data_IF_872493433062
#
_entry.id   IF_872493433062
#
_cell.length_a   1.000
_cell.length_b   1.000
_cell.length_c   1.000
_cell.angle_alpha   90.00
_cell.angle_beta   90.00
_cell.angle_gamma   90.00
#
_symmetry.space_group_name_H-M   'P 1'
#
loop_
_entity.id
_entity.type
_entity.pdbx_description
1 polymer ?
#
# COMPACT_ATOMS: atom_id res chain seq x y z
N UNK A 1 -20.18 36.06 -5.44
CA UNK A 1 -20.00 35.43 -6.45
C UNK A 1 -19.32 33.94 -6.42
N UNK A 2 -20.20 32.99 -6.55
CA UNK A 2 -20.14 31.63 -6.06
C UNK A 2 -19.76 30.76 -7.69
N UNK A 3 -18.09 30.26 -7.70
CA UNK A 3 -17.82 29.50 -8.83
C UNK A 3 -16.88 29.12 -7.90
N UNK A 4 -16.75 27.76 -7.82
CA UNK A 4 -17.33 26.41 -8.17
C UNK A 4 -17.50 25.26 -7.27
N UNK A 5 -18.61 24.49 -7.10
CA UNK A 5 -18.86 23.26 -6.57
C UNK A 5 -17.79 22.12 -7.80
N UNK A 6 -17.05 22.00 -7.58
CA UNK A 6 -16.47 20.92 -8.95
C UNK A 6 -16.56 19.37 -8.85
N UNK A 7 -18.06 19.17 -9.07
CA UNK A 7 -18.48 17.70 -9.42
C UNK A 7 -17.61 16.41 -9.22
N UNK A 8 -18.19 15.57 -8.04
CA UNK A 8 -18.36 13.87 -7.56
C UNK A 8 -16.82 13.33 -8.15
N UNK A 9 -15.86 13.49 -6.79
CA UNK A 9 -15.52 12.69 -6.08
C UNK A 9 -16.09 11.38 -6.06
N UNK A 10 -15.84 10.11 -6.72
CA UNK A 10 -15.92 9.00 -6.26
C UNK A 10 -15.30 8.35 -5.32
N UNK A 11 -16.04 7.76 -4.33
CA UNK A 11 -15.82 7.49 -3.10
C UNK A 11 -15.99 5.98 -3.35
N UNK A 12 -14.85 4.97 -2.72
CA UNK A 12 -14.72 3.75 -2.32
C UNK A 12 -15.97 3.33 -1.36
N UNK A 13 -16.81 2.77 -1.83
CA UNK A 13 -18.18 2.30 -0.80
C UNK A 13 -17.39 1.82 0.50
N UNK A 14 -16.09 0.72 0.52
CA UNK A 14 -15.91 -0.09 1.72
C UNK A 14 -14.31 0.78 1.91
N UNK A 15 -13.77 1.26 1.58
CA UNK A 15 -12.44 2.14 1.93
C UNK A 15 -12.28 3.66 2.59
N UNK A 16 -13.66 4.47 1.70
CA UNK A 16 -14.10 5.84 1.50
C UNK A 16 -12.90 6.70 1.08
N UNK A 17 -11.69 5.88 0.60
CA UNK A 17 -11.07 6.65 -0.12
C UNK A 17 -11.77 7.35 -1.74
N UNK A 18 -10.84 9.14 -1.99
CA UNK A 18 -11.28 9.48 -3.25
C UNK A 18 -10.47 8.69 -4.00
N UNK A 19 -11.60 8.21 -5.15
CA UNK A 19 -11.21 7.97 -6.71
C UNK A 19 -11.55 8.91 -7.42
N UNK A 20 -9.81 9.65 -7.12
CA UNK A 20 -9.61 10.56 -8.73
C UNK A 20 -10.20 9.25 -9.69
N UNK A 21 -11.06 9.78 -10.99
CA UNK A 21 -10.98 9.32 -12.21
C UNK A 21 -9.87 9.61 -12.65
N UNK A 22 -9.72 8.32 -13.09
CA UNK A 22 -8.83 7.70 -14.38
C UNK A 22 -9.58 9.09 -15.70
N UNK A 23 -9.17 10.44 -15.86
CA UNK A 23 -9.99 10.96 -17.09
C UNK A 23 -8.54 11.10 -18.15
N UNK A 24 -9.32 9.95 -18.93
CA UNK A 24 -8.29 10.39 -20.30
C UNK A 24 -6.94 8.82 -20.05
N UNK A 25 -7.38 7.62 -20.81
CA UNK A 25 -6.37 6.97 -20.93
C UNK A 25 -5.62 7.50 -22.67
N UNK A 26 -4.93 8.26 -22.44
CA UNK A 26 -4.32 8.80 -23.62
C UNK A 26 -2.80 8.69 -23.72
N UNK A 27 -2.30 7.75 -23.44
CA UNK A 27 -1.08 7.37 -23.57
C UNK A 27 -0.76 5.84 -24.65
N UNK A 28 -0.99 6.20 -25.85
CA UNK A 28 -0.59 5.67 -27.28
C UNK A 28 0.08 7.19 -27.71
N UNK A 29 1.09 7.80 -27.27
CA UNK A 29 2.37 7.88 -27.84
C UNK A 29 3.76 7.90 -27.56
N UNK A 30 4.55 6.42 -28.46
CA UNK A 30 5.83 6.24 -28.54
C UNK A 30 6.98 7.28 -28.50
N UNK A 31 7.52 7.59 -27.26
CA UNK A 31 8.74 8.28 -28.32
C UNK A 31 10.15 7.59 -27.47
N UNK A 32 10.62 7.28 -28.05
CA UNK A 32 12.14 6.27 -27.97
C UNK A 32 13.04 7.29 -27.86
N UNK A 33 13.32 6.75 -26.56
CA UNK A 33 15.48 7.40 -26.49
C UNK A 33 15.37 6.69 -25.02
N UNK A 34 16.00 6.30 -25.74
CA UNK A 34 17.51 4.95 -24.70
C UNK A 34 18.61 5.93 -24.24
N UNK A 35 18.67 5.55 -22.74
CA UNK A 35 20.28 5.30 -22.31
C UNK A 35 20.31 5.24 -20.84
N UNK A 36 20.47 4.67 -19.89
CA UNK A 36 21.18 3.77 -18.74
C UNK A 36 21.11 4.28 -18.01
N UNK A 37 20.92 2.89 -17.25
CA UNK A 37 21.50 2.74 -15.52
C UNK A 37 20.82 3.87 -14.43
N UNK A 38 20.76 3.76 -13.41
CA UNK A 38 20.57 3.93 -12.22
C UNK A 38 19.99 2.94 -11.30
N UNK A 39 20.96 2.25 -10.63
CA UNK A 39 20.67 1.49 -9.44
C UNK A 39 19.89 1.94 -8.53
N UNK A 40 18.66 1.29 -8.29
CA UNK A 40 17.64 1.42 -7.54
C UNK A 40 18.23 1.04 -6.04
N UNK A 41 18.41 2.47 -4.99
CA UNK A 41 19.27 2.40 -3.80
C UNK A 41 17.78 1.87 -3.57
N UNK A 42 17.59 1.18 -2.86
CA UNK A 42 17.08 0.66 -1.42
C UNK A 42 17.20 1.37 -0.47
N UNK A 43 16.67 2.18 0.33
CA UNK A 43 16.74 3.40 1.37
C UNK A 43 16.54 2.36 1.76
N UNK A 44 17.97 1.74 2.55
CA UNK A 44 17.70 0.94 4.13
C UNK A 44 17.76 2.09 4.89
N UNK A 45 16.78 2.15 5.47
CA UNK A 45 16.35 2.48 7.29
C UNK A 45 16.72 1.84 8.03
N UNK A 46 17.89 1.87 8.74
CA UNK A 46 19.00 1.05 9.50
C UNK A 46 17.81 0.80 10.93
N UNK A 47 17.11 0.09 11.44
CA UNK A 47 16.89 -1.00 12.58
C UNK A 47 16.42 -2.52 12.46
N UNK A 48 17.83 -2.42 12.65
CA UNK A 48 18.13 -4.18 13.48
C UNK A 48 17.31 -5.22 13.00
N UNK A 49 16.74 -5.34 11.63
CA UNK A 49 15.84 -6.14 11.10
C UNK A 49 15.37 -5.02 9.89
N UNK A 50 15.66 -5.35 8.45
CA UNK A 50 15.58 -4.21 7.57
C UNK A 50 14.30 -4.03 7.27
N UNK A 51 13.23 -3.78 7.83
CA UNK A 51 11.63 -3.85 7.55
C UNK A 51 11.69 -2.06 8.30
N UNK A 52 10.59 -1.69 7.48
CA UNK A 52 10.42 0.10 8.16
C UNK A 52 9.63 -0.28 8.93
N UNK A 53 9.84 0.94 10.17
CA UNK A 53 8.55 1.00 11.14
C UNK A 53 7.55 1.89 11.18
N UNK A 54 6.72 2.32 11.41
CA UNK A 54 5.37 3.02 11.44
C UNK A 54 4.80 3.50 12.37
N UNK A 55 3.99 4.97 12.85
CA UNK A 55 3.37 5.98 14.00
C UNK A 55 1.85 5.74 13.58
N UNK A 56 0.92 5.50 14.09
CA UNK A 56 -0.60 5.23 14.05
C UNK A 56 -0.72 6.80 13.96
N UNK A 57 -1.51 6.79 12.83
CA UNK A 57 -2.10 8.11 12.96
C UNK A 57 -2.93 9.00 14.01
N UNK A 58 -3.66 8.16 14.18
CA UNK A 58 -4.66 7.76 15.51
C UNK A 58 -4.48 8.45 16.81
N UNK A 59 -3.52 7.22 17.34
CA UNK A 59 -3.31 7.64 18.69
C UNK A 59 -1.72 8.01 18.88
N UNK A 60 -0.70 8.23 18.11
CA UNK A 60 0.42 8.80 17.83
C UNK A 60 1.64 7.80 18.65
N UNK A 61 1.25 6.35 18.64
CA UNK A 61 1.99 5.15 19.18
C UNK A 61 2.71 5.12 17.86
N UNK A 62 4.33 4.01 18.02
CA UNK A 62 5.06 4.67 17.58
C UNK A 62 5.74 2.91 17.47
N UNK A 63 7.06 2.76 16.38
CA UNK A 63 7.72 1.55 16.05
C UNK A 63 6.86 0.12 16.04
N UNK A 64 5.99 0.33 15.01
CA UNK A 64 5.18 -0.65 15.01
C UNK A 64 5.60 -1.41 13.52
N UNK A 65 5.94 -2.72 13.43
CA UNK A 65 5.49 -2.92 12.08
C UNK A 65 4.15 -2.83 11.02
N UNK A 66 4.35 -3.35 9.86
CA UNK A 66 3.44 -3.43 8.91
C UNK A 66 1.77 -3.89 9.87
N UNK A 67 2.04 -5.05 10.17
CA UNK A 67 0.99 -6.06 10.69
C UNK A 67 0.97 -5.66 12.29
N UNK A 68 1.70 -5.42 12.78
CA UNK A 68 1.66 -4.76 14.19
C UNK A 68 0.36 -3.61 14.06
N UNK A 69 0.08 -2.71 13.19
CA UNK A 69 -0.24 -1.37 12.78
C UNK A 69 -1.61 -2.04 12.76
N UNK A 70 -1.74 -2.83 12.42
CA UNK A 70 -3.03 -3.01 11.53
C UNK A 70 -3.60 -3.79 12.57
N UNK A 71 -2.99 -4.78 13.58
CA UNK A 71 -3.47 -5.32 14.66
C UNK A 71 -4.04 -4.61 15.76
N UNK A 72 -2.93 -3.19 15.82
CA UNK A 72 -3.44 -2.47 16.74
C UNK A 72 -4.49 -1.50 16.43
N UNK A 73 -4.58 -1.12 15.50
CA UNK A 73 -6.01 -0.26 14.75
C UNK A 73 -7.04 -0.78 14.93
N UNK A 74 -6.91 -2.07 14.63
CA UNK A 74 -8.33 -3.21 14.63
C UNK A 74 -8.85 -3.69 16.14
N UNK A 75 -7.97 -3.35 17.08
CA UNK A 75 -8.24 -3.28 18.65
C UNK A 75 -8.70 -2.23 18.73
N UNK A 76 -7.93 -1.10 18.91
CA UNK A 76 -8.27 0.28 19.92
C UNK A 76 -8.87 1.39 18.96
N UNK A 77 -9.35 1.40 17.43
CA UNK A 77 -9.54 2.14 16.57
C UNK A 77 -10.95 2.21 15.57
N UNK A 78 -11.56 0.73 15.94
CA UNK A 78 -12.44 0.43 14.73
C UNK A 78 -13.57 1.97 14.93
N UNK A 79 -13.94 2.48 15.51
CA UNK A 79 -14.85 3.20 15.37
C UNK A 79 -14.09 4.47 14.51
N UNK A 80 -12.87 5.17 14.76
CA UNK A 80 -12.42 6.38 14.97
C UNK A 80 -12.72 6.70 12.88
N UNK A 81 -13.37 7.38 12.73
CA UNK A 81 -13.42 8.20 11.17
C UNK A 81 -12.80 9.39 11.43
N UNK A 82 -11.34 9.09 11.17
CA UNK A 82 -10.75 10.74 11.15
C UNK A 82 -9.27 10.22 9.36
N UNK A 83 -9.82 11.42 8.90
CA UNK A 83 -9.15 11.79 7.81
C UNK A 83 -7.50 12.04 8.02
N UNK A 84 -6.64 10.86 7.56
CA UNK A 84 -5.67 10.69 7.60
C UNK A 84 -5.25 9.93 5.93
N UNK A 85 -3.23 10.59 6.26
CA UNK A 85 -2.21 10.09 5.28
C UNK A 85 -2.02 8.22 5.74
N UNK A 86 -2.60 7.48 4.96
CA UNK A 86 -1.81 6.17 5.73
C UNK A 86 -0.14 5.99 5.32
N UNK A 87 0.53 5.89 6.61
CA UNK A 87 2.14 5.91 6.78
C UNK A 87 2.45 4.90 5.92
N UNK A 88 1.79 3.67 5.57
CA UNK A 88 2.39 2.61 4.95
C UNK A 88 2.40 2.76 3.65
N UNK A 89 1.41 3.75 2.89
CA UNK A 89 1.17 4.01 1.33
C UNK A 89 2.20 5.10 0.78
N UNK A 90 2.60 5.76 1.71
CA UNK A 90 3.35 6.55 1.69
C UNK A 90 5.18 6.55 1.62
N UNK A 91 5.54 5.32 2.18
CA UNK A 91 6.49 4.54 2.11
C UNK A 91 6.76 3.80 1.13
N UNK A 92 5.87 3.77 0.09
CA UNK A 92 5.90 3.08 -1.18
C UNK A 92 6.74 3.79 -2.04
N UNK A 93 7.34 3.72 -3.53
CA UNK A 93 8.05 4.45 -4.29
C UNK A 93 6.55 4.95 -4.77
N UNK A 94 6.22 4.35 -4.94
CA UNK A 94 4.75 4.97 -5.95
C UNK A 94 3.54 5.86 -5.04
N UNK A 95 4.03 5.54 -3.83
CA UNK A 95 2.64 6.17 -2.91
C UNK A 95 2.57 7.85 -3.07
N UNK A 96 1.40 8.02 -3.05
CA UNK A 96 0.70 9.63 -3.01
C UNK A 96 0.56 10.60 -1.82
N UNK A 97 1.60 11.01 -0.75
CA UNK A 97 1.59 12.13 -0.04
C UNK A 97 -0.05 12.57 0.50
N UNK A 98 -0.40 12.90 -0.65
CA UNK A 98 -1.63 13.13 -0.83
C UNK A 98 -3.05 12.87 -0.53
N UNK A 99 -2.70 11.20 -0.59
CA UNK A 99 -4.09 10.77 -0.47
C UNK A 99 -3.77 10.46 1.05
N UNK A 100 -5.25 10.67 1.22
CA UNK A 100 -6.48 10.98 2.46
C UNK A 100 -7.14 9.76 2.08
N UNK A 101 -7.15 8.70 3.37
CA UNK A 101 -8.37 7.72 3.65
C UNK A 101 -8.83 8.21 4.82
N UNK A 102 -10.33 8.20 4.77
CA UNK A 102 -11.33 8.37 5.84
C UNK A 102 -11.90 7.84 6.93
N UNK A 103 -11.61 6.32 6.49
CA UNK A 103 -11.32 5.18 7.28
C UNK A 103 -10.39 4.01 7.22
N UNK A 104 -8.96 4.92 8.10
CA UNK A 104 -7.86 4.35 8.40
C UNK A 104 -8.08 2.56 8.75
N UNK A 105 -8.66 2.30 9.66
CA UNK A 105 -8.89 0.85 9.74
C UNK A 105 -9.54 -0.09 8.56
N UNK A 106 -10.06 0.36 7.89
CA UNK A 106 -10.75 0.23 6.65
C UNK A 106 -9.86 -0.08 5.42
N UNK A 107 -8.77 0.63 5.41
CA UNK A 107 -8.02 0.77 4.50
C UNK A 107 -6.94 -0.01 4.93
N UNK A 108 -6.19 -0.11 6.03
CA UNK A 108 -5.47 -0.85 6.33
C UNK A 108 -5.55 -2.71 5.71
N UNK A 109 -7.08 -2.95 6.50
CA UNK A 109 -8.04 -3.98 6.09
C UNK A 109 -7.80 -4.64 4.80
N UNK A 110 -8.34 -3.36 3.73
CA UNK A 110 -8.03 -4.20 2.35
C UNK A 110 -7.11 -3.89 1.61
N UNK A 111 -6.09 -3.03 1.78
CA UNK A 111 -4.51 -2.67 1.14
C UNK A 111 -3.52 -3.32 1.47
N UNK A 112 -3.37 -3.49 3.14
CA UNK A 112 -2.04 -3.68 4.16
C UNK A 112 -2.38 -4.72 4.52
N UNK A 113 -3.69 -5.64 4.69
CA UNK A 113 -3.55 -7.15 5.11
C UNK A 113 -3.08 -8.00 5.05
N UNK A 114 -2.26 -7.94 3.68
CA UNK A 114 -1.36 -8.66 3.03
C UNK A 114 0.45 -8.08 2.67
N UNK A 115 1.19 -8.84 3.32
CA UNK A 115 2.62 -8.82 3.32
C UNK A 115 3.01 -9.31 1.85
N UNK A 116 3.53 -8.73 0.91
CA UNK A 116 3.49 -9.43 -0.20
C UNK A 116 5.34 -10.47 0.05
N UNK A 117 6.08 -9.65 0.65
CA UNK A 117 7.46 -10.45 1.08
C UNK A 117 7.47 -11.53 1.99
N UNK A 118 6.40 -11.86 2.88
CA UNK A 118 5.80 -13.24 3.42
C UNK A 118 5.67 -13.92 2.36
N UNK A 119 4.74 -13.90 1.18
CA UNK A 119 4.57 -15.15 0.51
C UNK A 119 5.29 -14.97 -0.71
N UNK A 120 5.76 -14.02 -1.34
CA UNK A 120 6.81 -13.87 -2.92
C UNK A 120 8.06 -14.10 -2.12
N UNK A 121 8.84 -14.97 -2.40
CA UNK A 121 10.14 -14.80 -2.14
C UNK A 121 10.89 -13.87 -3.46
N UNK A 122 11.21 -12.70 -3.36
CA UNK A 122 11.34 -11.95 -4.48
C UNK A 122 12.83 -12.45 -4.74
N UNK A 123 13.18 -13.25 -4.34
CA UNK A 123 14.88 -13.54 -5.13
C UNK A 123 15.27 -15.04 -5.88
N UNK A 124 13.52 -15.44 -5.36
CA UNK A 124 13.43 -16.64 -6.60
C UNK A 124 13.17 -16.44 -7.74
N UNK A 125 13.76 -16.90 -8.82
CA UNK A 125 12.49 -16.73 -10.15
C UNK A 125 10.99 -17.07 -10.51
N UNK A 126 11.28 -16.63 -11.42
CA UNK A 126 9.11 -16.77 -11.84
C UNK A 126 9.01 -18.15 -11.37
N UNK A 127 9.71 -19.00 -12.68
CA UNK A 127 9.39 -20.80 -12.60
C UNK A 127 9.53 -21.06 -11.51
N UNK A 128 10.52 -21.14 -10.73
CA UNK A 128 10.94 -21.27 -9.50
C UNK A 128 9.69 -21.71 -8.28
N UNK A 129 9.16 -20.13 -8.33
CA UNK A 129 8.18 -19.05 -7.41
C UNK A 129 6.49 -20.36 -7.73
N UNK A 130 6.66 -20.49 -9.49
CA UNK A 130 5.28 -20.88 -9.79
C UNK A 130 5.38 -22.74 -9.76
N UNK A 131 6.38 -23.27 -9.66
CA UNK A 131 6.94 -25.16 -9.30
C UNK A 131 6.43 -24.62 -8.04
N UNK A 132 6.82 -24.07 -6.89
CA UNK A 132 6.76 -24.38 -5.57
C UNK A 132 5.39 -24.01 -5.10
N UNK A 133 4.93 -22.98 -5.75
CA UNK A 133 2.91 -22.78 -5.74
C UNK A 133 2.42 -23.85 -6.00
N UNK A 134 2.67 -24.66 -7.15
CA UNK A 134 2.57 -26.04 -7.33
C UNK A 134 2.29 -27.15 -6.47
N UNK A 135 3.33 -26.98 -5.69
CA UNK A 135 3.65 -28.65 -5.11
C UNK A 135 2.79 -27.87 -3.55
N UNK A 136 3.13 -26.64 -2.90
CA UNK A 136 2.34 -26.18 -2.05
C UNK A 136 1.04 -27.00 -1.96
N UNK A 137 0.38 -25.99 -3.24
CA UNK A 137 -0.89 -26.48 -3.41
C UNK A 137 -1.77 -28.38 -3.48
N UNK A 138 -0.65 -29.04 -3.99
CA UNK A 138 -1.11 -30.36 -3.79
C UNK A 138 -1.02 -30.95 -2.14
N UNK A 139 -0.07 -30.30 -1.20
CA UNK A 139 0.51 -30.90 0.01
C UNK A 139 -1.18 -30.50 0.87
N UNK A 140 -2.07 -29.60 0.67
CA UNK A 140 -2.98 -29.36 1.11
C UNK A 140 -4.27 -30.62 1.79
N UNK A 141 -4.17 -31.36 0.51
CA UNK A 141 -5.20 -32.34 0.25
C UNK A 141 -4.36 -34.23 1.00
N UNK A 142 -3.90 -34.06 1.90
CA UNK A 142 -3.55 -35.16 2.72
C UNK A 142 -3.62 -34.77 4.23
#
# INVERSE_FOLDING_TARGET
RPKSLSAMDFYCPVCQEVLKRRADCGLVARSETSTSDNTETYQENTSSSGHPTFKCPLCQESNFTRQRLLDHCNSNHLFQIIPVTCPICVSLPWGDPRQITRNFVSHLNQRHQFDYGEFVNLQLDEETQYQTAVEESFHVNI
#
